data_IF_020378747111
#
_entry.id   IF_020378747111
#
_cell.length_a   1.000
_cell.length_b   1.000
_cell.length_c   1.000
_cell.angle_alpha   90.00
_cell.angle_beta   90.00
_cell.angle_gamma   90.00
#
_symmetry.space_group_name_H-M   'P 1'
#
loop_
_entity.id
_entity.type
_entity.pdbx_description
1 polymer ?
#
# COMPACT_ATOMS: atom_id res chain seq x y z
N UNK A 1 21.67 8.76 -0.03
CA UNK A 1 21.96 7.66 0.61
C UNK A 1 20.29 6.91 1.44
N UNK A 2 20.30 5.95 1.39
CA UNK A 2 18.91 5.03 1.57
C UNK A 2 18.97 4.77 2.94
N UNK A 3 18.07 5.49 3.51
CA UNK A 3 17.72 5.38 4.67
C UNK A 3 16.81 4.09 5.43
N UNK A 4 17.74 2.80 5.38
CA UNK A 4 16.92 1.32 5.77
C UNK A 4 16.34 1.45 7.33
N UNK A 5 17.29 2.39 8.15
CA UNK A 5 16.25 2.46 9.82
C UNK A 5 14.89 3.18 9.48
N UNK A 6 14.94 3.90 8.73
CA UNK A 6 13.37 4.96 8.32
C UNK A 6 12.39 3.98 7.66
N UNK A 7 12.63 3.33 6.39
CA UNK A 7 11.71 2.50 5.50
C UNK A 7 11.43 1.59 6.56
N UNK A 8 12.34 0.53 7.21
CA UNK A 8 12.16 -0.50 8.40
C UNK A 8 10.91 0.05 9.22
N UNK A 9 11.30 1.26 9.79
CA UNK A 9 10.15 1.80 10.99
C UNK A 9 8.81 2.55 10.30
N UNK A 10 8.97 2.41 9.07
CA UNK A 10 7.47 2.83 7.86
C UNK A 10 7.00 1.25 7.30
N UNK A 11 8.05 0.39 7.37
CA UNK A 11 7.32 -0.61 6.66
C UNK A 11 6.65 -1.75 7.98
N UNK A 12 7.07 -1.46 9.28
CA UNK A 12 6.25 -2.51 10.51
C UNK A 12 4.92 -1.39 10.80
N UNK A 13 5.22 -0.14 10.34
CA UNK A 13 4.08 0.70 10.59
C UNK A 13 2.68 0.07 9.70
N UNK A 14 3.23 -0.06 8.31
CA UNK A 14 1.81 -0.35 6.96
C UNK A 14 2.02 -1.91 7.65
N UNK A 15 2.84 -2.74 8.17
CA UNK A 15 2.53 -4.30 7.99
C UNK A 15 1.54 -4.78 9.07
N UNK A 16 0.80 -3.51 9.79
CA UNK A 16 0.52 -3.98 11.74
C UNK A 16 -0.95 -3.37 11.25
N UNK A 17 -1.36 -2.35 10.00
CA UNK A 17 -2.41 -1.99 9.37
C UNK A 17 -2.82 -2.72 8.56
N UNK A 18 -1.97 -3.19 7.12
CA UNK A 18 -2.17 -4.00 6.66
C UNK A 18 -2.83 -5.75 7.21
N UNK A 19 -2.21 -6.06 8.24
CA UNK A 19 -2.74 -7.14 9.15
C UNK A 19 -4.10 -6.80 9.62
N UNK A 20 -4.62 -5.72 9.79
CA UNK A 20 -5.43 -5.89 10.33
C UNK A 20 -6.79 -5.66 9.33
N UNK A 21 -6.25 -5.02 8.38
CA UNK A 21 -7.67 -5.00 7.27
C UNK A 21 -8.22 -5.77 6.26
N UNK A 22 -7.32 -7.36 7.17
CA UNK A 22 -8.33 -8.47 5.98
C UNK A 22 -7.83 -8.33 4.54
N UNK A 23 -7.04 -7.58 4.05
CA UNK A 23 -6.81 -7.52 2.90
C UNK A 23 -6.30 -8.71 2.09
N UNK A 24 -6.75 -8.99 0.66
CA UNK A 24 -5.46 -9.67 -0.19
C UNK A 24 -4.40 -8.90 -0.50
N UNK A 25 -3.37 -9.58 0.06
CA UNK A 25 -2.13 -8.93 -0.09
C UNK A 25 -1.65 -8.98 -1.99
N UNK A 26 -1.94 -9.63 -2.60
CA UNK A 26 -1.83 -9.96 -4.07
C UNK A 26 -2.18 -8.60 -4.53
N UNK A 27 -3.32 -8.03 -4.07
CA UNK A 27 -4.02 -6.67 -4.93
C UNK A 27 -3.23 -5.41 -4.10
N UNK A 28 -2.57 -5.45 -3.14
CA UNK A 28 -1.45 -4.54 -1.95
C UNK A 28 -0.55 -4.43 -3.00
N UNK A 29 0.21 -5.85 -3.40
CA UNK A 29 1.42 -5.56 -4.44
C UNK A 29 1.09 -5.36 -5.58
N UNK A 30 -0.30 -5.09 -6.44
CA UNK A 30 -0.39 -4.74 -7.77
C UNK A 30 -0.75 -3.05 -7.31
N UNK A 31 -1.17 -2.80 -6.93
CA UNK A 31 -0.80 -1.49 -6.05
C UNK A 31 0.37 -0.41 -5.70
N UNK A 32 1.13 -1.45 -5.24
CA UNK A 32 3.06 -1.06 -5.20
C UNK A 32 3.18 -1.16 -6.78
N UNK A 33 3.09 -2.08 -7.61
CA UNK A 33 3.24 -1.97 -9.11
C UNK A 33 2.96 -0.96 -9.73
N UNK A 34 1.57 -0.39 -9.82
CA UNK A 34 0.50 0.59 -10.28
C UNK A 34 2.01 1.76 -9.78
N UNK A 35 2.18 2.08 -8.44
CA UNK A 35 2.85 3.40 -7.67
C UNK A 35 4.45 3.13 -8.67
N UNK A 36 4.64 2.04 -8.44
CA UNK A 36 6.29 2.28 -9.25
C UNK A 36 6.11 2.40 -10.74
N UNK A 37 5.31 1.65 -11.71
CA UNK A 37 4.86 2.44 -12.72
C UNK A 37 4.52 3.92 -13.11
N UNK A 38 4.04 4.39 -11.63
CA UNK A 38 4.09 6.67 -12.22
C UNK A 38 5.09 6.62 -11.28
N UNK A 39 6.35 6.09 -11.37
CA UNK A 39 7.32 7.04 -10.79
C UNK A 39 7.37 7.37 -9.58
N UNK A 40 6.82 6.58 -8.35
CA UNK A 40 6.13 6.79 -7.25
C UNK A 40 5.45 8.58 -7.22
N UNK A 41 4.52 8.29 -7.73
CA UNK A 41 3.30 9.83 -7.79
C UNK A 41 2.28 9.35 -6.81
N UNK A 42 2.58 10.06 -6.15
CA UNK A 42 1.29 9.97 -4.58
C UNK A 42 -0.16 10.47 -4.75
N UNK A 43 -0.24 11.33 -5.53
CA UNK A 43 -1.27 11.62 -6.15
C UNK A 43 -1.58 10.74 -7.13
N UNK A 44 -1.53 10.21 -7.88
CA UNK A 44 -1.66 9.04 -9.07
C UNK A 44 -1.76 7.86 -7.98
N UNK A 45 -1.07 7.78 -6.95
CA UNK A 45 -1.63 6.48 -6.11
C UNK A 45 -2.94 6.63 -5.62
N UNK A 46 -2.90 8.04 -4.86
CA UNK A 46 -4.16 8.25 -4.16
C UNK A 46 -5.64 7.73 -5.02
N UNK A 47 -5.42 8.73 -6.29
CA UNK A 47 -6.48 8.10 -7.27
C UNK A 47 -6.81 6.96 -7.58
N UNK A 48 -5.85 6.10 -7.97
CA UNK A 48 -5.99 4.74 -8.38
C UNK A 48 -6.96 3.84 -7.26
N UNK A 49 -6.06 3.86 -6.21
CA UNK A 49 -7.16 3.45 -4.99
C UNK A 49 -8.46 3.98 -4.65
N UNK A 50 -8.84 4.87 -4.69
CA UNK A 50 -9.94 5.42 -4.76
C UNK A 50 -10.86 5.28 -6.26
N UNK A 51 -10.28 4.99 -7.60
CA UNK A 51 -11.27 4.99 -8.03
C UNK A 51 -11.75 3.13 -8.57
N UNK A 52 -10.01 2.64 -7.79
CA UNK A 52 -10.25 0.97 -7.80
C UNK A 52 -11.90 0.43 -6.46
N UNK A 53 -11.91 1.75 -5.47
CA UNK A 53 -12.28 1.63 -4.26
C UNK A 53 -13.97 2.11 -4.75
N UNK A 54 -14.20 2.93 -5.45
CA UNK A 54 -15.33 3.46 -5.88
C UNK A 54 -16.35 2.63 -7.25
N UNK A 55 -15.47 2.85 -8.15
CA UNK A 55 -15.67 2.55 -9.28
C UNK A 55 -14.82 1.69 -10.00
N UNK A 56 -14.23 0.31 -9.69
CA UNK A 56 -13.60 -0.54 -10.51
C UNK A 56 -13.87 -0.69 -11.91
N UNK A 57 -13.16 -1.13 -12.92
CA UNK A 57 -13.23 -2.13 -14.01
C UNK A 57 -14.06 -3.31 -13.46
N UNK A 58 -14.53 -3.93 -14.06
CA UNK A 58 -15.64 -4.93 -14.06
C UNK A 58 -14.70 -6.17 -12.51
N UNK A 59 -15.10 -6.39 -11.99
CA UNK A 59 -14.50 -6.70 -10.69
C UNK A 59 -15.52 -7.29 -9.47
N UNK A 60 -14.98 -8.26 -8.72
CA UNK A 60 -16.11 -8.77 -7.46
C UNK A 60 -16.21 -7.55 -6.35
N UNK A 61 -17.65 -7.18 -5.48
CA UNK A 61 -17.64 -6.36 -4.86
C UNK A 61 -16.47 -6.78 -3.67
N UNK A 62 -15.85 -8.01 -3.12
CA UNK A 62 -15.08 -8.22 -2.24
C UNK A 62 -13.57 -7.24 -2.90
N UNK A 63 -13.26 -7.62 -4.09
CA UNK A 63 -11.81 -7.22 -4.66
C UNK A 63 -12.14 -5.22 -4.52
N UNK A 64 -13.29 -4.89 -4.64
CA UNK A 64 -13.45 -3.55 -4.65
C UNK A 64 -13.21 -3.07 -2.78
N UNK A 65 -13.68 -3.73 -2.31
CA UNK A 65 -13.58 -3.41 -0.66
C UNK A 65 -12.23 -3.51 -0.07
N UNK A 66 -11.62 -4.27 -0.83
CA UNK A 66 -10.30 -4.58 -0.34
C UNK A 66 -9.44 -3.22 -1.02
N UNK A 67 -9.46 -2.55 -2.24
CA UNK A 67 -9.60 -1.43 -2.67
C UNK A 67 -9.83 -0.51 -1.64
N UNK A 68 -10.84 -0.13 -1.18
CA UNK A 68 -11.36 1.07 -0.19
C UNK A 68 -10.60 0.48 0.92
N UNK A 69 -10.35 -0.29 1.82
CA UNK A 69 -9.22 -1.05 2.89
C UNK A 69 -7.77 0.05 2.21
N UNK A 70 -7.13 -0.23 1.37
CA UNK A 70 -6.59 0.01 0.75
C UNK A 70 -5.88 1.40 0.48
N UNK A 71 -7.23 2.43 0.05
CA UNK A 71 -7.44 3.49 0.37
C UNK A 71 -6.88 4.32 1.27
N UNK A 72 -7.84 3.38 2.17
CA UNK A 72 -8.06 3.73 4.06
C UNK A 72 -6.32 3.74 4.09
N UNK A 73 -6.12 2.86 4.06
CA UNK A 73 -4.89 2.42 4.56
C UNK A 73 -3.55 3.74 4.34
N UNK A 74 -3.77 3.77 2.92
CA UNK A 74 -2.72 4.72 1.96
C UNK A 74 -2.98 6.23 3.08
N UNK A 75 -4.22 6.92 2.73
CA UNK A 75 -4.33 7.77 3.11
C UNK A 75 -4.13 8.02 4.69
N UNK A 76 -4.28 7.25 5.76
CA UNK A 76 -3.67 6.94 6.94
C UNK A 76 -1.93 6.93 7.32
N UNK A 77 -1.64 5.98 6.58
CA UNK A 77 -0.36 6.16 6.74
C UNK A 77 1.04 6.75 6.03
N UNK A 78 0.52 7.15 4.76
CA UNK A 78 1.29 8.21 3.71
C UNK A 78 1.48 9.37 4.63
N UNK A 79 0.18 10.20 5.03
CA UNK A 79 -0.13 11.63 5.14
C UNK A 79 1.04 11.37 6.86
N UNK A 80 1.57 10.38 7.22
CA UNK A 80 2.69 10.67 8.34
C UNK A 80 3.61 9.72 8.25
N UNK A 81 4.24 9.39 6.49
CA UNK A 81 5.37 9.10 6.19
C UNK A 81 6.39 9.95 5.58
N UNK A 82 7.72 10.06 6.23
CA UNK A 82 8.53 11.51 5.52
C UNK A 82 9.32 10.94 4.82
N UNK A 83 8.60 9.42 3.84
CA UNK A 83 9.67 8.66 3.24
C UNK A 83 8.90 8.73 1.79
N UNK A 84 9.59 9.35 0.61
CA UNK A 84 9.33 9.76 -0.83
C UNK A 84 9.68 9.08 -1.98
N UNK A 85 8.96 8.84 -2.81
CA UNK A 85 9.87 7.72 -4.51
C UNK A 85 10.02 6.46 -3.83
N UNK A 86 10.73 5.87 -4.33
CA UNK A 86 11.53 4.62 -4.44
C UNK A 86 11.83 4.30 -2.68
N UNK A 87 11.71 4.71 -1.65
CA UNK A 87 12.16 4.69 -0.37
C UNK A 87 10.64 4.51 0.41
N UNK A 88 9.91 5.24 -0.03
CA UNK A 88 8.10 5.32 0.17
C UNK A 88 7.65 3.70 -0.38
N UNK A 89 7.89 3.30 -1.53
CA UNK A 89 7.85 2.10 -2.61
C UNK A 89 8.35 0.82 -1.53
N UNK A 90 9.69 0.94 -1.26
CA UNK A 90 10.44 -0.07 -0.45
C UNK A 90 9.67 -0.40 0.78
N UNK A 91 9.41 1.06 1.43
CA UNK A 91 8.64 0.27 2.58
C UNK A 91 7.49 -0.04 2.62
N UNK A 92 6.98 -0.05 1.52
CA UNK A 92 5.49 -0.27 1.35
C UNK A 92 5.86 -2.19 0.71
N UNK A 93 6.51 -2.42 -0.13
CA UNK A 93 7.17 -3.38 -0.40
C UNK A 93 7.49 -4.49 0.63
N UNK A 94 8.33 -3.81 1.66
CA UNK A 94 8.62 -4.63 2.52
C UNK A 94 7.45 -4.66 3.92
N UNK A 95 6.22 -3.48 3.82
CA UNK A 95 5.20 -3.92 4.62
C UNK A 95 4.09 -5.32 4.50
N UNK A 96 3.93 -5.19 2.77
CA UNK A 96 3.37 -6.22 2.60
C UNK A 96 4.33 -8.03 3.26
N UNK A 97 6.09 -7.87 2.55
CA UNK A 97 6.42 -8.85 2.96
C UNK A 97 6.14 -9.39 4.71
N UNK A 98 6.44 -8.84 5.58
CA UNK A 98 6.36 -8.44 6.68
C UNK A 98 4.80 -9.17 7.27
N UNK A 99 3.47 -8.47 6.57
CA UNK A 99 2.59 -9.14 6.81
C UNK A 99 2.49 -10.98 6.32
N UNK A 100 2.84 -11.13 5.53
CA UNK A 100 2.76 -12.49 4.57
C UNK A 100 3.27 -13.35 5.80
N UNK A 101 4.87 -12.96 6.41
CA UNK A 101 5.59 -13.61 7.38
C UNK A 101 4.47 -13.81 8.73
N UNK A 102 3.94 -13.01 8.68
CA UNK A 102 3.10 -13.32 10.03
C UNK A 102 1.81 -14.42 9.58
N UNK A 103 0.87 -14.75 8.60
CA UNK A 103 0.13 -15.20 8.37
C UNK A 103 0.41 -16.82 8.21
N UNK A 104 1.44 -17.34 7.56
CA UNK A 104 2.29 -18.49 7.86
C UNK A 104 2.30 -18.96 9.01
#
# INVERSE_FOLDING_TARGET
MTNWDAIMKEARRLANLLQRAEIDLNEAEKALGYYLFKDCNDQAMERYLHEMGTNPPPRSRRTQNYYRELHRIWKQWSANCSLSGLNKARAWGWGIKMTKGVRA
#
